data_IF_577074653471
#
_entry.id   IF_577074653471
#
_cell.length_a   1.000
_cell.length_b   1.000
_cell.length_c   1.000
_cell.angle_alpha   90.00
_cell.angle_beta   90.00
_cell.angle_gamma   90.00
#
_symmetry.space_group_name_H-M   'P 1'
#
loop_
_entity.id
_entity.type
_entity.pdbx_description
1 polymer ?
2 non-polymer ?
3 non-polymer ?
4 water ?
#
# COMPACT_ATOMS: atom_id res chain seq x y z
N UNK A 1 -15.13 -6.18 9.77
CA UNK A 1 -13.93 -6.41 9.01
C UNK A 1 -13.41 -5.07 8.51
N UNK A 2 -12.11 -5.03 8.28
CA UNK A 2 -11.51 -3.84 7.71
C UNK A 2 -11.95 -3.76 6.23
N UNK A 3 -12.27 -2.55 5.81
CA UNK A 3 -12.63 -2.24 4.45
C UNK A 3 -12.06 -0.85 4.14
N UNK A 4 -12.19 -0.43 2.90
CA UNK A 4 -11.76 0.90 2.55
C UNK A 4 -12.57 1.84 3.44
N UNK A 5 -11.91 2.87 3.88
CA UNK A 5 -12.39 3.89 4.78
C UNK A 5 -12.36 3.54 6.25
N UNK A 6 -11.93 2.33 6.58
CA UNK A 6 -11.73 1.93 7.94
C UNK A 6 -10.41 2.53 8.43
N UNK A 7 -10.30 2.70 9.72
CA UNK A 7 -9.05 3.13 10.30
C UNK A 7 -8.09 1.94 10.27
N UNK A 8 -6.86 2.21 9.90
CA UNK A 8 -5.84 1.21 9.95
C UNK A 8 -5.40 1.09 11.42
N UNK A 9 -5.58 -0.10 11.99
CA UNK A 9 -5.24 -0.26 13.40
C UNK A 9 -3.76 -0.09 13.69
N UNK A 10 -3.47 0.60 14.79
CA UNK A 10 -2.11 0.77 15.21
C UNK A 10 -1.61 -0.50 15.91
N UNK A 11 -0.31 -0.64 15.95
CA UNK A 11 0.29 -1.79 16.56
C UNK A 11 1.75 -1.52 16.88
N UNK A 12 2.30 -2.34 17.73
CA UNK A 12 3.70 -2.34 18.05
C UNK A 12 4.26 -3.65 17.49
N UNK A 13 5.43 -3.60 16.93
CA UNK A 13 6.02 -4.80 16.38
C UNK A 13 7.52 -4.73 16.34
N UNK A 14 8.11 -5.91 16.25
CA UNK A 14 9.52 -6.10 16.03
C UNK A 14 9.69 -6.13 14.50
N UNK A 15 10.70 -5.44 14.03
CA UNK A 15 10.97 -5.33 12.62
C UNK A 15 12.48 -5.30 12.36
N UNK A 16 12.79 -5.31 11.07
CA UNK A 16 14.14 -5.28 10.57
C UNK A 16 14.81 -3.97 10.88
N UNK A 17 14.06 -2.97 11.29
CA UNK A 17 14.62 -1.67 11.72
C UNK A 17 14.51 -1.43 13.20
N UNK A 18 14.19 -2.47 13.93
CA UNK A 18 13.98 -2.42 15.35
C UNK A 18 12.51 -2.34 15.72
N UNK A 19 12.20 -2.23 17.00
CA UNK A 19 10.86 -2.12 17.41
C UNK A 19 10.23 -0.81 16.93
N UNK A 20 9.00 -0.90 16.43
CA UNK A 20 8.28 0.25 15.99
C UNK A 20 6.87 0.28 16.53
N UNK A 21 6.28 1.45 16.44
CA UNK A 21 4.89 1.67 16.68
C UNK A 21 4.48 2.09 15.25
N UNK A 22 3.45 1.47 14.68
CA UNK A 22 3.08 1.74 13.32
C UNK A 22 2.74 3.18 13.00
N UNK A 23 1.91 3.79 13.81
CA UNK A 23 1.53 5.16 13.59
C UNK A 23 2.74 6.10 13.67
N UNK A 24 3.60 5.86 14.63
CA UNK A 24 4.82 6.63 14.79
C UNK A 24 5.71 6.46 13.60
N UNK A 25 5.81 5.25 13.07
CA UNK A 25 6.64 5.05 11.92
C UNK A 25 6.12 5.86 10.73
N UNK A 26 4.82 5.79 10.51
CA UNK A 26 4.21 6.48 9.43
C UNK A 26 4.26 7.99 9.55
N UNK A 27 4.08 8.46 10.75
CA UNK A 27 4.06 9.89 10.96
C UNK A 27 2.95 10.52 10.20
N UNK A 28 3.25 11.59 9.49
CA UNK A 28 2.29 12.26 8.66
C UNK A 28 2.42 11.87 7.17
N UNK A 29 3.07 10.77 6.88
CA UNK A 29 3.24 10.32 5.54
C UNK A 29 2.11 9.37 5.15
N UNK A 30 1.99 9.13 3.88
CA UNK A 30 1.07 8.10 3.41
C UNK A 30 1.87 6.80 3.68
N UNK A 31 1.15 5.71 3.64
CA UNK A 31 1.73 4.42 3.84
C UNK A 31 1.22 3.33 2.91
N UNK A 32 2.12 2.40 2.61
CA UNK A 32 1.79 1.21 1.87
C UNK A 32 2.25 0.00 2.72
N UNK A 33 1.28 -0.75 3.23
CA UNK A 33 1.57 -1.93 3.99
C UNK A 33 1.31 -3.14 3.05
N UNK A 34 2.35 -3.92 2.78
CA UNK A 34 2.26 -5.06 1.92
C UNK A 34 2.66 -6.34 2.66
N UNK A 35 1.89 -7.38 2.37
CA UNK A 35 1.95 -8.62 3.05
C UNK A 35 2.45 -9.83 2.26
N UNK A 36 3.16 -10.69 2.99
CA UNK A 36 3.72 -11.92 2.48
C UNK A 36 3.50 -13.07 3.44
N UNK A 37 3.15 -14.25 2.90
CA UNK A 37 2.95 -15.42 3.76
C UNK A 37 4.23 -15.96 4.43
N UNK A 38 5.35 -15.85 3.75
CA UNK A 38 6.59 -16.42 4.22
C UNK A 38 7.79 -15.76 3.58
N UNK A 39 8.96 -15.92 4.17
CA UNK A 39 10.18 -15.41 3.60
C UNK A 39 10.73 -16.44 2.62
N UNK A 40 11.68 -16.04 1.80
CA UNK A 40 12.37 -16.93 0.87
C UNK A 40 11.45 -17.66 -0.09
N UNK A 41 10.45 -16.93 -0.54
CA UNK A 41 9.50 -17.41 -1.54
C UNK A 41 9.70 -16.49 -2.75
N UNK A 42 9.63 -17.10 -3.93
CA UNK A 42 9.98 -16.36 -5.11
C UNK A 42 9.21 -15.14 -5.56
N UNK A 43 7.90 -15.20 -5.64
CA UNK A 43 7.19 -14.05 -6.09
C UNK A 43 7.37 -12.90 -5.12
N UNK A 44 7.23 -13.19 -3.86
CA UNK A 44 7.37 -12.18 -2.83
C UNK A 44 8.77 -11.57 -2.83
N UNK A 45 9.76 -12.39 -3.08
CA UNK A 45 11.11 -11.88 -3.15
C UNK A 45 11.27 -10.86 -4.30
N UNK A 46 10.71 -11.15 -5.45
CA UNK A 46 10.75 -10.21 -6.55
C UNK A 46 10.00 -8.91 -6.23
N UNK A 47 8.90 -9.05 -5.50
CA UNK A 47 8.09 -7.91 -5.12
C UNK A 47 8.78 -6.95 -4.14
N UNK A 48 9.38 -7.51 -3.12
CA UNK A 48 10.08 -6.71 -2.19
C UNK A 48 11.29 -6.04 -2.86
N UNK A 49 11.90 -6.76 -3.75
CA UNK A 49 13.03 -6.24 -4.49
C UNK A 49 12.61 -5.01 -5.30
N UNK A 50 11.47 -5.11 -5.94
CA UNK A 50 10.98 -3.99 -6.73
C UNK A 50 10.66 -2.76 -5.88
N UNK A 51 9.98 -2.97 -4.76
CA UNK A 51 9.67 -1.87 -3.88
C UNK A 51 10.95 -1.24 -3.38
N UNK A 52 11.93 -2.07 -3.10
CA UNK A 52 13.21 -1.53 -2.65
C UNK A 52 13.89 -0.67 -3.71
N UNK A 53 13.90 -1.12 -4.92
CA UNK A 53 14.52 -0.38 -5.99
C UNK A 53 13.79 0.93 -6.24
N UNK A 54 12.48 0.87 -6.10
CA UNK A 54 11.65 2.03 -6.37
C UNK A 54 11.35 2.95 -5.19
N UNK A 55 11.99 2.73 -4.06
CA UNK A 55 11.70 3.49 -2.87
C UNK A 55 11.77 5.04 -3.12
N UNK A 56 12.68 5.49 -4.00
CA UNK A 56 12.74 6.93 -4.29
C UNK A 56 11.46 7.48 -4.88
N UNK A 57 10.77 6.65 -5.66
CA UNK A 57 9.52 7.01 -6.26
C UNK A 57 8.47 7.23 -5.16
N UNK A 58 8.49 6.38 -4.13
CA UNK A 58 7.62 6.53 -3.00
C UNK A 58 8.02 7.70 -2.08
N UNK A 59 9.32 7.87 -1.89
CA UNK A 59 9.76 8.94 -1.06
C UNK A 59 9.27 10.29 -1.59
N UNK A 60 9.34 10.47 -2.88
CA UNK A 60 8.94 11.74 -3.43
C UNK A 60 7.47 12.03 -3.33
N UNK A 61 6.70 10.99 -3.06
CA UNK A 61 5.28 11.16 -2.92
C UNK A 61 4.88 11.19 -1.44
N UNK A 62 5.84 11.33 -0.54
CA UNK A 62 5.58 11.29 0.89
C UNK A 62 4.87 9.99 1.31
N UNK A 63 5.34 8.88 0.77
CA UNK A 63 4.83 7.57 1.08
C UNK A 63 5.94 6.68 1.71
N UNK A 64 5.63 6.08 2.84
CA UNK A 64 6.52 5.18 3.52
C UNK A 64 6.03 3.73 3.28
N UNK A 65 6.96 2.87 2.95
CA UNK A 65 6.72 1.48 2.71
C UNK A 65 6.98 0.69 3.97
N UNK A 66 6.24 -0.38 4.08
CA UNK A 66 6.41 -1.33 5.18
C UNK A 66 5.88 -2.72 4.77
N UNK A 67 6.74 -3.67 4.95
CA UNK A 67 6.43 -4.98 4.57
C UNK A 67 6.00 -5.92 5.76
N UNK A 68 5.13 -6.94 5.67
CA UNK A 68 4.80 -7.82 6.72
C UNK A 68 4.99 -9.18 6.08
N UNK A 69 5.60 -10.05 6.88
CA UNK A 69 5.81 -11.43 6.53
C UNK A 69 5.73 -12.27 7.82
N UNK A 70 5.12 -13.46 7.76
CA UNK A 70 5.00 -14.28 8.91
C UNK A 70 6.15 -15.15 9.27
N UNK A 71 7.19 -14.49 9.71
CA UNK A 71 8.41 -15.08 10.20
C UNK A 71 9.06 -14.10 11.18
N UNK A 72 10.08 -14.56 11.86
CA UNK A 72 10.79 -13.71 12.80
C UNK A 72 11.74 -12.72 12.13
N UNK A 73 12.19 -11.74 12.86
CA UNK A 73 13.08 -10.72 12.35
C UNK A 73 14.39 -11.31 11.88
N UNK A 74 14.88 -12.29 12.60
CA UNK A 74 16.12 -12.90 12.19
C UNK A 74 15.99 -13.48 10.80
N UNK A 75 14.89 -14.12 10.53
CA UNK A 75 14.66 -14.66 9.22
C UNK A 75 14.57 -13.53 8.19
N UNK A 76 13.86 -12.48 8.54
CA UNK A 76 13.72 -11.35 7.63
C UNK A 76 15.06 -10.71 7.30
N UNK A 77 15.95 -10.64 8.28
CA UNK A 77 17.25 -10.07 8.01
C UNK A 77 18.03 -10.84 6.95
N UNK A 78 18.01 -12.16 7.03
CA UNK A 78 18.65 -13.00 6.04
C UNK A 78 17.99 -12.82 4.67
N UNK A 79 16.66 -12.74 4.68
CA UNK A 79 15.90 -12.55 3.45
C UNK A 79 16.30 -11.22 2.80
N UNK A 80 16.44 -10.19 3.61
CA UNK A 80 16.83 -8.90 3.05
C UNK A 80 18.21 -8.95 2.37
N UNK A 81 19.10 -9.77 2.91
CA UNK A 81 20.40 -9.91 2.29
C UNK A 81 20.25 -10.50 0.89
N UNK A 82 19.39 -11.48 0.74
CA UNK A 82 19.16 -12.06 -0.56
C UNK A 82 18.52 -11.01 -1.50
N UNK A 83 17.56 -10.28 -0.98
CA UNK A 83 16.86 -9.26 -1.76
C UNK A 83 17.85 -8.18 -2.25
N UNK A 84 18.77 -7.76 -1.40
CA UNK A 84 19.76 -6.79 -1.80
C UNK A 84 20.55 -7.31 -3.01
N UNK A 85 20.95 -8.56 -2.92
CA UNK A 85 21.68 -9.19 -4.00
C UNK A 85 20.90 -9.32 -5.28
N UNK A 86 19.68 -9.79 -5.18
CA UNK A 86 18.82 -9.94 -6.33
C UNK A 86 18.40 -8.66 -6.99
N UNK A 87 17.98 -7.71 -6.19
CA UNK A 87 17.58 -6.42 -6.68
C UNK A 87 18.73 -5.51 -7.04
N UNK A 88 19.93 -5.84 -6.62
CA UNK A 88 21.06 -4.97 -6.81
C UNK A 88 20.79 -3.60 -6.20
N UNK A 89 20.41 -3.59 -4.94
CA UNK A 89 20.20 -2.39 -4.18
C UNK A 89 21.15 -2.43 -2.99
N UNK A 90 21.63 -1.27 -2.59
CA UNK A 90 22.55 -1.13 -1.48
C UNK A 90 21.98 -1.32 -0.09
N UNK A 91 20.70 -1.07 -0.02
CA UNK A 91 19.95 -1.32 1.18
C UNK A 91 18.46 -1.35 0.89
N UNK A 92 17.74 -1.96 1.80
CA UNK A 92 16.29 -1.98 1.75
C UNK A 92 15.94 -0.97 2.82
N UNK A 93 15.44 0.16 2.39
CA UNK A 93 15.14 1.26 3.24
C UNK A 93 13.86 1.33 4.06
N UNK A 94 13.17 0.23 4.13
CA UNK A 94 11.96 0.15 4.87
C UNK A 94 12.00 -1.12 5.68
N UNK A 95 11.17 -1.11 6.71
CA UNK A 95 11.08 -2.26 7.57
C UNK A 95 10.25 -3.41 7.03
N UNK A 96 10.57 -4.58 7.54
CA UNK A 96 9.77 -5.75 7.32
C UNK A 96 9.40 -6.21 8.75
N UNK A 97 8.10 -6.33 9.01
CA UNK A 97 7.61 -6.72 10.30
C UNK A 97 7.74 -8.24 10.55
N UNK A 98 8.31 -8.59 11.69
CA UNK A 98 8.43 -9.97 12.05
C UNK A 98 7.19 -10.43 12.78
N UNK A 99 6.23 -10.93 12.04
CA UNK A 99 4.97 -11.37 12.56
C UNK A 99 4.95 -12.88 12.75
N UNK A 100 5.82 -13.32 13.63
CA UNK A 100 6.11 -14.68 13.84
C UNK A 100 4.87 -15.54 14.14
N UNK A 101 3.95 -14.97 14.91
CA UNK A 101 2.74 -15.67 15.36
C UNK A 101 1.42 -15.19 14.71
N UNK A 102 1.56 -14.46 13.63
CA UNK A 102 0.45 -13.97 12.84
C UNK A 102 -0.40 -12.96 13.56
N UNK A 103 0.10 -12.37 14.61
CA UNK A 103 -0.70 -11.45 15.36
C UNK A 103 -1.13 -10.19 14.56
N UNK A 104 -0.18 -9.61 13.83
CA UNK A 104 -0.47 -8.43 13.02
C UNK A 104 -1.35 -8.77 11.81
N UNK A 105 -1.09 -9.93 11.22
CA UNK A 105 -1.89 -10.38 10.12
C UNK A 105 -3.35 -10.56 10.53
N UNK A 106 -3.52 -11.09 11.73
CA UNK A 106 -4.81 -11.30 12.34
C UNK A 106 -5.52 -9.97 12.58
N UNK A 107 -4.75 -9.01 13.09
CA UNK A 107 -5.26 -7.70 13.36
C UNK A 107 -5.75 -7.01 12.06
N UNK A 108 -5.13 -7.39 10.97
CA UNK A 108 -5.47 -6.85 9.67
C UNK A 108 -6.44 -7.69 8.84
N UNK A 109 -7.03 -8.66 9.54
CA UNK A 109 -8.07 -9.53 9.00
C UNK A 109 -7.67 -10.50 7.89
N UNK A 110 -6.39 -10.74 7.76
CA UNK A 110 -5.92 -11.65 6.76
C UNK A 110 -5.96 -13.14 7.15
N UNK A 111 -6.10 -13.42 8.44
CA UNK A 111 -6.22 -14.77 8.95
C UNK A 111 -7.28 -14.72 10.08
N UNK A 112 -7.87 -15.86 10.39
CA UNK A 112 -8.87 -15.97 11.42
C UNK A 112 -8.39 -16.45 12.77
N UNK A 113 -7.11 -16.62 12.91
CA UNK A 113 -6.52 -16.98 14.18
C UNK A 113 -5.11 -16.44 14.32
N UNK A 114 -4.68 -16.18 15.53
CA UNK A 114 -3.33 -15.75 15.81
C UNK A 114 -2.72 -16.72 16.81
N UNK A 115 -1.43 -16.61 17.00
CA UNK A 115 -0.76 -17.42 17.98
C UNK A 115 0.05 -18.58 17.57
N UNK A 116 0.22 -18.74 16.26
CA UNK A 116 1.05 -19.79 15.77
C UNK A 116 1.85 -19.44 14.58
N UNK A 117 3.00 -20.05 14.56
CA UNK A 117 3.93 -19.75 13.53
C UNK A 117 3.66 -20.40 12.25
N UNK A 118 4.51 -20.02 11.35
CA UNK A 118 4.43 -20.53 10.07
C UNK A 118 4.79 -21.98 10.09
N UNK A 119 3.75 -22.68 9.83
CA UNK A 119 3.71 -24.03 9.54
C UNK A 119 3.38 -23.83 8.05
N UNK A 120 4.00 -24.62 7.24
CA UNK A 120 3.66 -24.64 5.83
C UNK A 120 2.43 -25.54 5.56
N UNK A 121 1.26 -25.18 6.08
CA UNK A 121 0.02 -25.89 5.94
C UNK A 121 -1.04 -25.20 5.08
N UNK A 122 -0.72 -24.09 4.45
CA UNK A 122 -1.70 -23.41 3.63
C UNK A 122 -2.61 -22.40 4.27
N UNK A 123 -2.55 -22.30 5.58
CA UNK A 123 -3.37 -21.36 6.31
C UNK A 123 -2.92 -19.90 6.11
N UNK A 124 -1.75 -19.70 5.52
CA UNK A 124 -1.22 -18.35 5.33
C UNK A 124 -1.30 -17.74 3.94
N UNK A 125 -1.96 -18.47 3.06
CA UNK A 125 -2.06 -18.05 1.69
C UNK A 125 -2.79 -16.73 1.54
N UNK A 126 -3.59 -16.40 2.52
CA UNK A 126 -4.35 -15.15 2.48
C UNK A 126 -3.60 -13.93 2.99
N UNK A 127 -2.38 -14.15 3.47
CA UNK A 127 -1.59 -13.03 4.00
C UNK A 127 -0.88 -12.37 2.84
N UNK A 128 -1.69 -11.71 2.05
CA UNK A 128 -1.26 -11.15 0.80
C UNK A 128 -1.86 -9.80 0.43
N UNK A 129 -2.49 -9.17 1.37
CA UNK A 129 -3.10 -7.90 1.09
C UNK A 129 -2.13 -6.74 1.10
N UNK A 130 -2.49 -5.74 0.32
CA UNK A 130 -1.77 -4.49 0.27
C UNK A 130 -2.77 -3.40 0.69
N UNK A 131 -2.38 -2.62 1.67
CA UNK A 131 -3.21 -1.54 2.14
C UNK A 131 -2.55 -0.18 1.90
N UNK A 132 -3.23 0.74 1.23
CA UNK A 132 -2.73 2.09 1.04
C UNK A 132 -3.42 2.93 2.10
N UNK A 133 -2.60 3.54 2.94
CA UNK A 133 -3.06 4.31 4.10
C UNK A 133 -2.68 5.79 4.03
N UNK A 134 -3.65 6.64 4.31
CA UNK A 134 -3.41 8.04 4.27
C UNK A 134 -2.78 8.56 5.57
N UNK A 135 -2.44 9.86 5.56
CA UNK A 135 -1.79 10.51 6.71
C UNK A 135 -2.65 10.54 7.96
N UNK A 136 -3.96 10.39 7.80
CA UNK A 136 -4.90 10.33 8.91
C UNK A 136 -5.17 8.88 9.33
N UNK A 137 -4.39 7.95 8.84
CA UNK A 137 -4.50 6.56 9.16
C UNK A 137 -5.74 5.88 8.61
N UNK A 138 -6.31 6.40 7.54
CA UNK A 138 -7.44 5.76 6.94
C UNK A 138 -6.96 4.85 5.85
N UNK A 139 -7.55 3.66 5.77
CA UNK A 139 -7.28 2.74 4.70
C UNK A 139 -8.06 3.29 3.50
N UNK A 140 -7.36 3.54 2.43
CA UNK A 140 -7.94 4.13 1.24
C UNK A 140 -8.21 3.19 0.07
N UNK A 141 -7.42 2.14 0.03
CA UNK A 141 -7.46 1.19 -1.04
C UNK A 141 -6.81 -0.10 -0.59
N UNK A 142 -7.39 -1.23 -1.02
CA UNK A 142 -6.90 -2.53 -0.70
C UNK A 142 -6.87 -3.42 -1.92
N UNK A 143 -5.85 -4.25 -2.00
CA UNK A 143 -5.83 -5.23 -3.02
C UNK A 143 -5.13 -6.50 -2.56
N UNK A 144 -5.68 -7.63 -3.00
CA UNK A 144 -5.14 -8.92 -2.64
C UNK A 144 -4.93 -9.86 -3.81
N UNK A 145 -3.65 -10.05 -4.15
CA UNK A 145 -3.22 -10.95 -5.16
C UNK A 145 -2.64 -12.19 -4.45
N UNK A 146 -2.95 -13.33 -5.07
CA UNK A 146 -2.45 -14.55 -4.49
C UNK A 146 -0.87 -14.65 -4.62
N UNK A 147 -0.13 -15.47 -3.87
CA UNK A 147 1.28 -15.47 -3.85
C UNK A 147 1.81 -15.93 -5.16
N UNK A 148 0.94 -16.54 -5.97
CA UNK A 148 1.22 -17.04 -7.34
C UNK A 148 1.36 -15.96 -8.42
N UNK A 149 0.78 -14.81 -8.16
CA UNK A 149 0.74 -13.69 -9.07
C UNK A 149 1.36 -12.41 -8.50
N UNK A 150 2.46 -12.03 -9.08
CA UNK A 150 3.16 -10.85 -8.66
C UNK A 150 2.37 -9.60 -8.95
N UNK A 151 2.56 -8.65 -8.06
CA UNK A 151 1.88 -7.37 -8.11
C UNK A 151 2.46 -6.48 -9.21
N UNK A 152 1.90 -5.28 -9.29
CA UNK A 152 2.34 -4.29 -10.28
C UNK A 152 2.71 -2.98 -9.58
N UNK A 153 3.99 -2.67 -9.57
CA UNK A 153 4.44 -1.47 -8.89
C UNK A 153 3.94 -0.18 -9.51
N UNK A 154 3.80 -0.20 -10.81
CA UNK A 154 3.33 0.93 -11.53
C UNK A 154 1.90 1.26 -11.16
N UNK A 155 1.11 0.24 -10.97
CA UNK A 155 -0.26 0.45 -10.57
C UNK A 155 -0.34 1.00 -9.14
N UNK A 156 0.52 0.54 -8.24
CA UNK A 156 0.50 1.06 -6.90
C UNK A 156 0.82 2.57 -6.94
N UNK A 157 1.80 2.94 -7.74
CA UNK A 157 2.12 4.34 -7.87
C UNK A 157 0.97 5.14 -8.54
N UNK A 158 0.32 4.53 -9.50
CA UNK A 158 -0.75 5.20 -10.20
C UNK A 158 -1.91 5.56 -9.26
N UNK A 159 -2.30 4.60 -8.46
CA UNK A 159 -3.36 4.85 -7.52
C UNK A 159 -2.97 5.84 -6.43
N UNK A 160 -1.71 5.82 -6.02
CA UNK A 160 -1.27 6.76 -5.04
C UNK A 160 -1.42 8.19 -5.64
N UNK A 161 -1.01 8.29 -6.89
CA UNK A 161 -1.10 9.59 -7.53
C UNK A 161 -2.55 10.07 -7.65
N UNK A 162 -3.43 9.17 -8.01
CA UNK A 162 -4.82 9.48 -8.09
C UNK A 162 -5.39 9.85 -6.74
N UNK A 163 -5.06 9.10 -5.70
CA UNK A 163 -5.60 9.40 -4.39
C UNK A 163 -5.15 10.74 -3.85
N UNK A 164 -3.88 11.01 -4.03
CA UNK A 164 -3.33 12.26 -3.59
C UNK A 164 -3.93 13.43 -4.35
N UNK A 165 -4.09 13.24 -5.63
CA UNK A 165 -4.68 14.28 -6.46
C UNK A 165 -6.14 14.55 -6.09
N UNK A 166 -6.89 13.49 -5.87
CA UNK A 166 -8.25 13.66 -5.49
C UNK A 166 -8.39 14.41 -4.15
N UNK A 167 -7.55 14.10 -3.18
CA UNK A 167 -7.55 14.78 -1.92
C UNK A 167 -7.12 16.24 -2.07
N UNK A 168 -6.13 16.45 -2.89
CA UNK A 168 -5.64 17.80 -3.07
C UNK A 168 -6.55 18.77 -3.80
N UNK A 169 -7.10 18.31 -4.89
CA UNK A 169 -7.92 19.14 -5.76
C UNK A 169 -9.43 18.92 -5.75
N UNK A 170 -9.90 17.93 -5.02
CA UNK A 170 -11.30 17.62 -5.01
C UNK A 170 -11.86 17.20 -6.34
N UNK A 171 -11.18 16.26 -6.94
CA UNK A 171 -11.54 15.70 -8.22
C UNK A 171 -11.54 14.18 -8.08
N UNK A 172 -12.01 13.54 -9.12
CA UNK A 172 -12.08 12.08 -9.20
C UNK A 172 -11.45 11.63 -10.51
N UNK A 173 -10.94 10.39 -10.56
CA UNK A 173 -10.24 9.94 -11.72
C UNK A 173 -10.94 8.78 -12.42
N UNK A 174 -10.95 8.87 -13.75
CA UNK A 174 -11.63 7.87 -14.55
C UNK A 174 -10.80 6.61 -14.72
N UNK A 175 -11.42 5.63 -15.30
CA UNK A 175 -10.76 4.41 -15.59
C UNK A 175 -9.49 4.71 -16.41
N UNK A 176 -8.43 4.02 -16.05
CA UNK A 176 -7.18 4.08 -16.74
C UNK A 176 -6.46 5.42 -16.73
N UNK A 177 -6.82 6.27 -15.79
CA UNK A 177 -6.23 7.57 -15.68
C UNK A 177 -4.73 7.57 -15.45
N UNK A 178 -4.04 8.46 -16.13
CA UNK A 178 -2.66 8.67 -15.88
C UNK A 178 -2.52 10.16 -15.54
N UNK A 179 -1.50 10.48 -14.77
CA UNK A 179 -1.24 11.88 -14.45
C UNK A 179 -1.06 12.67 -15.75
N UNK A 180 -1.63 13.86 -15.70
CA UNK A 180 -1.78 14.92 -16.71
C UNK A 180 -3.03 14.69 -17.54
N UNK A 181 -3.70 13.56 -17.37
CA UNK A 181 -4.95 13.34 -18.07
C UNK A 181 -6.05 14.18 -17.39
N UNK A 182 -7.10 14.42 -18.11
CA UNK A 182 -8.22 15.14 -17.57
C UNK A 182 -8.87 14.34 -16.43
N UNK A 183 -9.40 15.08 -15.49
CA UNK A 183 -10.08 14.58 -14.32
C UNK A 183 -11.57 14.92 -14.35
N UNK A 184 -12.28 14.36 -13.39
CA UNK A 184 -13.70 14.51 -13.29
C UNK A 184 -14.16 15.29 -12.07
N UNK A 185 -15.14 16.16 -12.24
CA UNK A 185 -15.64 16.95 -11.17
C UNK A 185 -16.64 16.11 -10.41
N UNK A 186 -16.49 16.02 -9.09
CA UNK A 186 -17.40 15.23 -8.31
C UNK A 186 -18.82 15.79 -8.42
N UNK A 187 -19.76 14.84 -8.44
CA UNK A 187 -21.17 15.19 -8.56
C UNK A 187 -21.70 16.04 -7.43
N UNK A 188 -21.05 16.01 -6.30
CA UNK A 188 -21.48 16.81 -5.17
C UNK A 188 -21.27 18.28 -5.52
N UNK A 189 -20.50 18.56 -6.56
CA UNK A 189 -20.21 19.91 -6.99
C UNK A 189 -21.15 20.35 -8.11
N UNK A 190 -21.94 21.40 -7.85
CA UNK A 190 -22.86 21.93 -8.83
C UNK A 190 -22.14 22.58 -9.99
N UNK A 191 -22.84 22.75 -11.10
CA UNK A 191 -22.22 23.36 -12.24
C UNK A 191 -21.70 24.77 -11.93
N UNK A 192 -22.45 25.55 -11.17
CA UNK A 192 -22.01 26.87 -10.79
C UNK A 192 -20.76 26.81 -9.90
N UNK A 193 -20.77 25.92 -8.95
CA UNK A 193 -19.63 25.69 -8.05
C UNK A 193 -18.46 25.21 -8.89
N UNK A 194 -18.73 24.37 -9.88
CA UNK A 194 -17.69 23.91 -10.75
C UNK A 194 -17.06 25.03 -11.59
N UNK A 195 -17.90 25.96 -12.04
CA UNK A 195 -17.38 27.05 -12.81
C UNK A 195 -16.48 27.90 -11.89
N UNK A 196 -16.87 28.06 -10.67
CA UNK A 196 -16.08 28.85 -9.73
C UNK A 196 -14.71 28.27 -9.37
N UNK A 197 -14.70 26.97 -9.18
CA UNK A 197 -13.50 26.21 -8.79
C UNK A 197 -12.59 25.74 -9.92
N UNK A 198 -13.18 25.29 -11.03
CA UNK A 198 -12.43 24.73 -12.12
C UNK A 198 -12.41 25.47 -13.42
N UNK A 199 -13.27 26.44 -13.56
CA UNK A 199 -13.28 27.16 -14.80
C UNK A 199 -14.16 26.62 -15.91
N UNK A 200 -13.59 25.83 -16.80
CA UNK A 200 -14.26 25.26 -17.94
C UNK A 200 -14.28 23.74 -17.74
N UNK A 201 -15.32 23.11 -18.22
CA UNK A 201 -15.49 21.67 -18.16
C UNK A 201 -16.34 21.22 -19.33
N UNK A 202 -16.18 19.96 -19.68
CA UNK A 202 -16.90 19.31 -20.74
C UNK A 202 -17.93 18.39 -20.13
N UNK A 203 -19.19 18.76 -20.21
CA UNK A 203 -20.32 18.02 -19.68
C UNK A 203 -20.79 17.01 -20.71
N UNK A 204 -20.37 15.77 -20.52
CA UNK A 204 -20.75 14.64 -21.33
C UNK A 204 -22.19 14.24 -20.98
N UNK A 205 -22.43 14.20 -19.67
CA UNK A 205 -23.71 14.01 -19.05
C UNK A 205 -23.65 14.91 -17.83
N UNK A 206 -24.80 15.21 -17.23
CA UNK A 206 -24.78 16.12 -16.07
C UNK A 206 -23.88 15.65 -14.93
N UNK A 207 -23.75 14.34 -14.79
CA UNK A 207 -22.94 13.76 -13.74
C UNK A 207 -21.49 13.46 -14.16
N UNK A 208 -21.22 13.60 -15.45
CA UNK A 208 -19.92 13.31 -15.98
C UNK A 208 -19.35 14.51 -16.72
N UNK A 209 -18.54 15.25 -15.97
CA UNK A 209 -17.88 16.47 -16.43
C UNK A 209 -16.37 16.40 -16.29
N UNK A 210 -15.68 16.47 -17.41
CA UNK A 210 -14.22 16.46 -17.43
C UNK A 210 -13.61 17.88 -17.40
N UNK A 211 -12.52 18.02 -16.68
CA UNK A 211 -11.84 19.29 -16.60
C UNK A 211 -10.38 19.01 -16.62
N UNK A 212 -9.60 19.99 -17.01
CA UNK A 212 -8.17 19.80 -17.11
C UNK A 212 -7.48 19.71 -15.79
N UNK A 213 -6.37 18.99 -15.81
CA UNK A 213 -5.55 18.82 -14.65
C UNK A 213 -4.48 19.84 -14.77
X LIG B 1 4.26 -20.28 -4.62
X LIG B 1 2.95 -19.90 -4.44
X LIG B 1 4.91 -19.11 -3.94
X LIG B 1 5.92 -19.63 -3.13
X LIG B 1 5.41 -18.10 -4.98
X LIG B 1 6.33 -17.31 -4.36
X LIG B 1 4.52 -20.36 -5.68
X LIG B 1 4.47 -21.22 -4.11
X LIG B 1 2.36 -20.53 -4.89
X LIG B 1 4.17 -18.63 -3.32
X LIG B 1 6.60 -20.07 -3.70
X LIG B 1 4.58 -17.50 -5.35
X LIG B 1 5.88 -18.61 -5.81
X LIG C 1 -17.96 24.97 -18.99
#
# INVERSE_FOLDING_TARGET
MLRINSDAPNFDADTTVGKINFYDYLGDSWGVLFSHPADFTPVCTTEVSAFAKLKPEFDKRNVKLIGLSVEDVESHEKWIQDIKEIAKVKNVGFPIIGDTFRNVAFLYDMVDAEGFKNINDGSLKTVRSVFVIDPKKKIRLIFTYPSTVGRNTSEVLRVIDALQLTDKEGVVTPINWQPADDVIIPPSVSNDEAKAKFGQFNEIKPYLRFTKSK
GOL C1 O1 C2 O2 C3 O3 H11 H12 HO1 H2 HO2 H31 H32
NA NA
#
